data_IF_081969462471
#
_entry.id   IF_081969462471
#
_cell.length_a   1.000
_cell.length_b   1.000
_cell.length_c   1.000
_cell.angle_alpha   90.00
_cell.angle_beta   90.00
_cell.angle_gamma   90.00
#
_symmetry.space_group_name_H-M   'P 1'
#
loop_
_entity.id
_entity.type
_entity.pdbx_description
1 polymer ?
#
# COMPACT_ATOMS: atom_id res chain seq x y z
N UNK A 1 38.99 32.64 -2.72
CA UNK A 1 38.44 31.28 -3.11
C UNK A 1 37.12 31.13 -2.52
N UNK A 2 35.90 31.33 -3.69
CA UNK A 2 34.59 31.09 -3.55
C UNK A 2 34.56 29.61 -3.62
N UNK A 3 33.95 29.07 -2.10
CA UNK A 3 33.55 27.36 -2.32
C UNK A 3 32.25 27.16 -3.58
N UNK A 4 32.37 26.44 -3.83
CA UNK A 4 31.05 26.37 -5.39
C UNK A 4 29.82 25.54 -3.86
N UNK A 5 28.44 26.13 -4.31
CA UNK A 5 27.70 26.12 -3.47
C UNK A 5 26.83 24.31 -3.73
N UNK A 6 26.62 23.38 -2.44
CA UNK A 6 26.19 22.85 -2.43
C UNK A 6 24.68 23.20 -2.85
N UNK A 7 24.04 23.04 -4.14
CA UNK A 7 22.52 22.58 -4.10
C UNK A 7 22.32 22.33 -5.22
N UNK A 8 22.66 20.99 -6.18
CA UNK A 8 21.69 20.62 -6.93
C UNK A 8 20.80 19.63 -6.40
N UNK A 9 20.12 19.54 -6.02
CA UNK A 9 18.87 18.84 -5.48
C UNK A 9 18.06 18.71 -6.90
N UNK A 10 18.86 17.71 -7.84
CA UNK A 10 18.17 17.28 -9.14
C UNK A 10 16.56 16.87 -8.89
N UNK A 11 15.72 18.23 -9.53
CA UNK A 11 14.42 17.75 -9.84
C UNK A 11 14.63 16.67 -10.12
N UNK A 12 13.44 15.50 -9.75
CA UNK A 12 13.54 14.13 -10.25
C UNK A 12 12.14 14.52 -11.68
N UNK A 13 13.19 14.00 -13.10
CA UNK A 13 12.12 13.54 -13.95
C UNK A 13 11.25 12.94 -14.01
N UNK A 14 9.84 13.17 -14.25
CA UNK A 14 9.20 12.67 -13.89
C UNK A 14 8.23 11.78 -15.44
N UNK A 15 8.57 12.60 -15.95
CA UNK A 15 8.33 11.99 -17.18
C UNK A 15 9.48 10.83 -17.55
N UNK A 16 11.13 10.63 -17.32
CA UNK A 16 12.06 9.76 -17.08
C UNK A 16 11.43 8.64 -16.69
N UNK A 17 10.74 9.04 -15.37
CA UNK A 17 10.23 8.26 -14.40
C UNK A 17 8.97 7.54 -14.20
N UNK A 18 8.00 7.93 -15.30
CA UNK A 18 7.27 7.17 -15.75
C UNK A 18 7.31 6.18 -17.22
N UNK A 19 8.68 6.60 -17.50
CA UNK A 19 8.51 5.10 -19.17
C UNK A 19 9.89 4.24 -18.24
N UNK A 20 10.26 4.68 -16.74
CA UNK A 20 10.94 3.39 -16.06
C UNK A 20 9.57 3.06 -15.78
N UNK A 21 9.16 3.34 -15.04
CA UNK A 21 7.82 2.68 -14.09
C UNK A 21 7.13 1.68 -14.88
N UNK A 22 6.69 2.20 -16.08
CA UNK A 22 5.68 1.57 -16.94
C UNK A 22 6.28 0.55 -17.57
N UNK A 23 7.65 0.53 -17.66
CA UNK A 23 7.97 -0.78 -19.03
C UNK A 23 7.59 -2.08 -18.93
N UNK A 24 7.43 -2.71 -17.54
CA UNK A 24 7.06 -4.20 -17.45
C UNK A 24 5.47 -3.82 -17.86
N UNK A 25 4.37 -3.18 -17.22
CA UNK A 25 3.13 -2.85 -18.11
C UNK A 25 3.05 -2.75 -19.12
N UNK A 26 3.88 -1.83 -20.06
CA UNK A 26 3.91 -1.94 -21.44
C UNK A 26 4.22 -3.05 -22.28
N UNK A 27 4.77 -3.91 -21.39
CA UNK A 27 5.41 -5.36 -22.24
C UNK A 27 4.41 -6.32 -22.40
N UNK A 28 3.66 -6.35 -21.23
CA UNK A 28 2.22 -6.65 -21.05
C UNK A 28 1.16 -6.65 -21.94
N UNK A 29 1.03 -4.91 -21.63
CA UNK A 29 0.04 -4.68 -22.61
C UNK A 29 -0.11 -5.01 -24.42
N UNK A 30 1.15 -4.31 -24.34
CA UNK A 30 1.74 -4.79 -25.84
C UNK A 30 0.95 -6.63 -26.35
N UNK A 31 1.34 -7.63 -25.25
CA UNK A 31 0.51 -8.72 -25.95
C UNK A 31 -0.75 -8.57 -25.93
N UNK A 32 -1.74 -7.77 -25.65
CA UNK A 32 -3.10 -7.46 -25.54
C UNK A 32 -3.61 -8.48 -23.86
N UNK A 33 -2.82 -8.76 -23.17
CA UNK A 33 -2.85 -9.83 -22.22
C UNK A 33 -3.51 -8.22 -20.78
N UNK A 34 -4.54 -8.45 -20.28
CA UNK A 34 -5.42 -7.91 -19.09
C UNK A 34 -4.50 -7.81 -17.80
N UNK A 35 -4.31 -7.29 -16.90
CA UNK A 35 -3.90 -7.70 -15.79
C UNK A 35 -3.83 -6.76 -14.42
N UNK A 36 -3.49 -7.16 -13.58
CA UNK A 36 -4.27 -6.24 -12.13
C UNK A 36 -2.32 -6.32 -11.87
N UNK A 37 -2.38 -5.38 -11.18
CA UNK A 37 -1.20 -4.98 -9.99
C UNK A 37 -1.92 -5.41 -8.43
N UNK A 38 -1.01 -5.84 -7.37
CA UNK A 38 -1.75 -5.93 -6.32
C UNK A 38 -0.81 -5.05 -5.07
N UNK A 39 -1.05 -4.77 -3.92
CA UNK A 39 0.03 -4.48 -3.15
C UNK A 39 -0.58 -4.27 -1.86
N UNK A 40 0.07 -4.11 -0.70
CA UNK A 40 -0.44 -3.85 0.64
C UNK A 40 -0.09 -2.65 1.71
N UNK A 41 -0.72 -2.38 2.58
CA UNK A 41 -0.14 -1.36 3.26
C UNK A 41 -0.58 -1.73 4.89
N UNK A 42 0.42 -1.43 5.68
CA UNK A 42 0.06 -1.57 7.10
C UNK A 42 0.37 -3.19 7.65
N UNK A 43 1.53 -3.37 7.04
CA UNK A 43 1.73 -4.82 7.77
C UNK A 43 2.67 -4.77 9.42
N UNK A 44 3.58 -3.94 9.36
CA UNK A 44 3.95 -3.31 10.60
C UNK A 44 3.81 -2.42 11.78
N UNK A 45 2.57 -2.36 11.68
CA UNK A 45 1.85 -1.35 12.83
C UNK A 45 1.43 -2.08 13.74
N UNK A 46 1.53 -2.44 15.30
CA UNK A 46 1.30 -2.35 16.63
C UNK A 46 -0.34 -2.56 16.09
N UNK A 47 -1.25 -1.85 15.49
CA UNK A 47 -2.18 -1.61 15.86
C UNK A 47 -3.52 -0.99 13.95
N UNK A 48 -4.48 -1.36 13.95
CA UNK A 48 -5.15 -1.11 12.76
C UNK A 48 -5.08 -2.29 11.96
N UNK A 49 -6.46 -2.16 10.72
CA UNK A 49 -6.26 -3.13 9.70
C UNK A 49 -4.92 -3.37 9.12
N UNK A 50 -4.62 -4.31 8.28
CA UNK A 50 -3.81 -4.04 7.05
C UNK A 50 -5.07 -3.88 5.68
N UNK A 51 -4.20 -2.81 4.64
CA UNK A 51 -5.30 -2.70 3.45
C UNK A 51 -4.63 -3.63 2.58
N UNK A 52 -5.01 -4.27 1.52
CA UNK A 52 -4.75 -4.53 0.19
C UNK A 52 -5.60 -4.09 -0.95
N UNK A 53 -4.95 -3.67 -1.77
CA UNK A 53 -5.56 -3.16 -3.13
C UNK A 53 -5.32 -4.12 -4.37
N UNK A 54 -5.86 -4.16 -5.68
CA UNK A 54 -5.90 -4.80 -6.19
C UNK A 54 -6.52 -3.73 -7.51
N UNK A 55 -5.66 -3.78 -8.69
CA UNK A 55 -5.90 -2.15 -9.63
C UNK A 55 -5.66 -2.83 -10.79
N UNK A 56 -6.44 -2.50 -11.89
CA UNK A 56 -6.68 -3.18 -13.31
C UNK A 56 -6.47 -1.16 -14.07
N UNK A 57 -5.10 -0.89 -14.44
CA UNK A 57 -4.75 0.26 -15.03
C UNK A 57 -4.97 -0.24 -16.73
N UNK A 58 -5.66 0.85 -17.63
CA UNK A 58 -5.36 0.76 -18.96
C UNK A 58 -3.91 0.90 -19.28
N UNK A 59 -3.96 0.95 -20.37
CA UNK A 59 -2.50 1.57 -21.23
C UNK A 59 -2.43 3.30 -21.23
N UNK A 60 -3.30 3.48 -21.32
CA UNK A 60 -4.18 4.98 -21.51
C UNK A 60 -4.86 5.45 -20.64
N UNK A 61 -5.23 6.91 -20.24
CA UNK A 61 -3.67 7.35 -20.18
C UNK A 61 -3.10 7.23 -19.00
N UNK A 62 -1.97 6.94 -18.94
CA UNK A 62 -1.04 7.38 -17.97
C UNK A 62 -1.31 8.23 -16.92
N UNK A 63 -1.20 8.12 -15.83
CA UNK A 63 -1.00 9.13 -14.84
C UNK A 63 0.68 9.35 -14.08
N UNK A 64 0.74 10.57 -14.30
CA UNK A 64 2.47 11.01 -14.40
C UNK A 64 2.22 11.09 -12.47
N UNK A 65 3.64 10.93 -12.33
CA UNK A 65 3.74 10.74 -10.94
C UNK A 65 3.46 9.64 -10.03
N UNK A 66 2.86 8.76 -10.69
CA UNK A 66 2.60 7.32 -9.78
C UNK A 66 3.69 6.79 -9.58
N UNK A 67 4.46 6.43 -8.79
CA UNK A 67 5.36 5.72 -8.07
C UNK A 67 4.91 5.02 -6.67
N UNK A 68 5.68 4.23 -6.29
CA UNK A 68 6.06 3.61 -4.80
C UNK A 68 5.58 4.98 -4.02
N UNK A 69 4.38 4.24 -3.07
CA UNK A 69 3.84 5.43 -1.81
C UNK A 69 3.99 5.88 -0.85
N UNK A 70 5.97 4.93 -0.30
CA UNK A 70 6.40 5.61 0.43
C UNK A 70 7.24 7.22 -0.08
N UNK A 71 7.60 7.14 -1.55
CA UNK A 71 8.46 7.80 -1.85
C UNK A 71 7.71 9.49 -2.20
N UNK A 72 5.94 9.43 -2.51
CA UNK A 72 5.50 10.26 -2.20
C UNK A 72 4.51 11.03 -1.02
N UNK A 73 4.45 12.53 -1.17
CA UNK A 73 3.94 13.56 -0.06
C UNK A 73 2.39 12.88 -0.30
N UNK A 74 2.24 13.24 1.20
CA UNK A 74 0.99 12.46 1.73
C UNK A 74 -0.39 13.03 0.71
N UNK A 75 0.01 14.23 0.71
CA UNK A 75 -1.05 15.54 -0.72
C UNK A 75 -1.08 14.79 -2.08
N UNK A 76 0.49 14.18 -2.56
CA UNK A 76 0.22 13.77 -3.73
C UNK A 76 -0.23 12.38 -3.63
N UNK A 77 -0.24 11.38 -3.01
CA UNK A 77 -1.10 10.16 -2.61
C UNK A 77 -2.64 10.52 -2.71
N UNK A 78 -2.66 11.72 -2.35
CA UNK A 78 -4.19 11.74 -1.78
C UNK A 78 -4.83 12.20 -3.78
N UNK A 79 -4.02 13.00 -4.26
CA UNK A 79 -4.23 13.24 -5.55
C UNK A 79 -4.39 12.46 -6.01
N UNK A 80 -3.45 11.39 -6.43
CA UNK A 80 -3.33 9.94 -6.69
C UNK A 80 -4.38 9.38 -6.81
N UNK A 81 -4.72 9.25 -5.70
CA UNK A 81 -5.61 8.06 -5.24
C UNK A 81 -7.39 8.38 -6.22
N UNK A 82 -7.85 9.85 -6.15
CA UNK A 82 -8.66 10.24 -7.11
C UNK A 82 -8.84 9.51 -8.65
N UNK A 83 -7.24 10.13 -9.00
CA UNK A 83 -6.76 9.86 -10.25
C UNK A 83 -7.24 8.51 -11.18
N UNK A 84 -6.46 7.31 -9.83
CA UNK A 84 -6.33 6.12 -10.26
C UNK A 84 -7.78 5.42 -9.65
N UNK A 85 -8.59 5.70 -9.28
CA UNK A 85 -10.12 5.10 -8.87
C UNK A 85 -10.63 5.35 -10.11
N UNK A 86 -10.76 6.95 -11.01
CA UNK A 86 -11.39 7.17 -11.63
C UNK A 86 -11.00 6.53 -13.00
N UNK A 87 -9.55 6.56 -13.30
CA UNK A 87 -8.68 5.82 -14.73
C UNK A 87 -8.99 4.10 -14.37
N UNK A 88 -8.79 3.59 -13.33
CA UNK A 88 -8.92 2.32 -13.76
C UNK A 88 -10.03 1.34 -14.06
N UNK A 89 -9.80 0.21 -14.69
CA UNK A 89 -10.55 -0.57 -15.24
C UNK A 89 -11.30 -1.63 -13.95
N UNK A 90 -10.65 -1.75 -13.12
CA UNK A 90 -10.84 -2.14 -12.05
C UNK A 90 -10.01 -1.52 -10.54
N UNK A 91 -10.80 -1.48 -9.61
CA UNK A 91 -9.89 -1.08 -8.50
C UNK A 91 -10.90 -1.50 -6.80
N UNK A 92 -10.26 -2.61 -6.13
CA UNK A 92 -10.95 -2.54 -5.41
C UNK A 92 -10.05 -2.66 -3.98
N UNK A 93 -10.15 -2.17 -2.72
CA UNK A 93 -9.70 -2.57 -1.34
C UNK A 93 -9.89 -3.40 -0.15
N UNK A 94 -9.84 -4.04 0.16
CA UNK A 94 -10.22 -5.00 1.30
C UNK A 94 -9.29 -5.14 2.31
N UNK A 95 -10.19 -4.65 3.27
CA UNK A 95 -8.69 -4.72 4.41
C UNK A 95 -9.04 -5.86 5.38
N UNK A 96 -8.40 -6.58 6.14
CA UNK A 96 -8.29 -7.30 7.36
C UNK A 96 -7.98 -6.68 8.51
N UNK A 97 -8.82 -6.96 9.62
CA UNK A 97 -8.99 -6.43 10.77
C UNK A 97 -8.09 -6.82 11.49
N UNK A 98 -7.83 -6.42 12.43
CA UNK A 98 -6.68 -6.50 13.89
C UNK A 98 -7.10 -8.47 14.55
N UNK A 99 -8.63 -8.67 14.45
CA UNK A 99 -8.82 -9.63 15.23
C UNK A 99 -8.27 -11.03 14.04
N UNK A 100 -8.81 -10.52 12.65
CA UNK A 100 -8.09 -11.82 11.21
C UNK A 100 -6.66 -11.50 11.60
N UNK A 101 -6.39 -10.66 11.51
CA UNK A 101 -5.02 -11.02 12.19
C UNK A 101 -4.21 -11.52 13.04
N UNK A 102 -4.91 -11.58 14.46
CA UNK A 102 -4.51 -12.01 15.31
C UNK A 102 -4.88 -13.83 15.13
N UNK A 103 -5.79 -14.10 14.32
CA UNK A 103 -6.29 -15.49 13.88
C UNK A 103 -5.56 -16.67 12.77
N UNK A 104 -5.00 -15.62 11.81
CA UNK A 104 -4.46 -16.29 10.81
C UNK A 104 -2.78 -16.16 10.74
N UNK A 105 -2.45 -15.00 11.39
CA UNK A 105 -0.94 -14.24 11.07
C UNK A 105 -1.41 -13.12 9.97
N UNK A 106 -0.10 -12.16 9.98
CA UNK A 106 -0.30 -11.03 9.26
C UNK A 106 -0.21 -11.65 7.83
N UNK A 107 1.09 -12.48 6.91
CA UNK A 107 1.18 -12.93 6.15
C UNK A 107 -0.33 -13.67 5.53
N UNK A 108 -0.77 -14.62 6.41
CA UNK A 108 -2.09 -14.84 5.59
C UNK A 108 -3.01 -14.19 5.56
N UNK A 109 -3.33 -13.64 6.35
CA UNK A 109 -4.77 -12.42 6.38
C UNK A 109 -4.44 -10.99 5.43
N UNK A 110 -2.86 -10.66 5.15
CA UNK A 110 -2.30 -10.12 4.20
C UNK A 110 -2.73 -10.77 2.47
N UNK A 111 -2.50 -11.97 2.47
CA UNK A 111 -2.92 -12.94 1.34
C UNK A 111 -4.15 -12.94 1.30
N UNK A 112 -5.48 -13.33 2.14
CA UNK A 112 -6.51 -13.63 2.26
C UNK A 112 -7.23 -12.07 1.22
N UNK A 113 -6.88 -10.80 2.29
CA UNK A 113 -7.27 -10.07 1.70
C UNK A 113 -6.81 -9.70 -0.05
N UNK A 114 -5.63 -9.70 -0.11
CA UNK A 114 -5.77 -9.69 -1.80
C UNK A 114 -6.26 -10.36 -2.77
N UNK A 115 -6.52 -12.06 -2.32
CA UNK A 115 -7.20 -12.44 -2.86
C UNK A 115 -8.54 -12.33 -2.61
N UNK A 116 -9.56 -11.70 -1.61
CA UNK A 116 -10.78 -10.94 -2.01
C UNK A 116 -10.72 -9.79 -3.03
N UNK A 117 -9.51 -8.82 -2.82
CA UNK A 117 -9.34 -7.80 -3.61
C UNK A 117 -9.81 -8.22 -5.09
N UNK A 118 -8.65 -9.83 -5.35
CA UNK A 118 -8.78 -9.61 -7.00
C UNK A 118 -9.92 -10.44 -7.00
N UNK A 119 -10.80 -11.07 -6.70
CA UNK A 119 -11.71 -11.87 -6.61
C UNK A 119 -12.62 -11.58 -8.27
N UNK A 120 -12.92 -10.46 -8.26
CA UNK A 120 -14.22 -10.34 -9.28
C UNK A 120 -13.21 -9.02 -10.62
N UNK A 121 -11.59 -9.15 -9.96
CA UNK A 121 -10.76 -8.51 -11.50
C UNK A 121 -11.11 -9.35 -12.68
N UNK A 122 -11.04 -8.53 -13.82
CA UNK A 122 -11.61 -8.80 -14.78
C UNK A 122 -10.50 -9.32 -15.57
N UNK A 123 -9.52 -10.04 -15.06
CA UNK A 123 -7.90 -10.68 -15.97
C UNK A 123 -7.79 -11.71 -15.54
N UNK A 124 -6.68 -12.61 -15.82
CA UNK A 124 -6.00 -13.73 -15.26
C UNK A 124 -4.76 -13.88 -15.04
N UNK A 125 -4.13 -12.57 -14.88
CA UNK A 125 -2.41 -12.23 -14.42
C UNK A 125 -2.68 -11.54 -13.56
N UNK A 126 -2.06 -11.32 -12.12
CA UNK A 126 -1.65 -10.42 -11.22
C UNK A 126 -0.16 -10.46 -10.89
N UNK A 127 0.12 -9.11 -10.93
CA UNK A 127 1.77 -8.86 -10.68
C UNK A 127 1.55 -8.88 -8.80
N UNK A 128 2.41 -8.84 -8.10
CA UNK A 128 2.15 -8.96 -6.94
C UNK A 128 3.84 -8.64 -6.23
N UNK A 129 4.01 -7.78 -5.28
CA UNK A 129 5.59 -7.34 -4.73
C UNK A 129 5.19 -8.32 -3.67
N UNK A 130 6.53 -8.78 -3.89
CA UNK A 130 7.01 -10.07 -3.07
C UNK A 130 6.86 -10.90 -2.28
N UNK A 131 5.10 -11.26 -3.09
CA UNK A 131 4.67 -12.32 -2.95
C UNK A 131 4.38 -13.74 -3.63
N UNK A 132 4.40 -14.69 -3.53
CA UNK A 132 4.57 -15.39 -4.58
C UNK A 132 3.30 -16.72 -4.99
N UNK A 133 2.57 -16.76 -3.89
CA UNK A 133 1.41 -17.91 -3.58
C UNK A 133 0.32 -17.04 -3.07
N UNK A 134 -0.51 -16.60 -4.41
CA UNK A 134 -2.07 -16.17 -3.83
C UNK A 134 -3.11 -17.20 -4.25
N UNK A 135 -4.25 -17.51 -3.60
CA UNK A 135 -5.28 -17.86 -3.52
C UNK A 135 -6.52 -17.38 -4.90
N UNK A 136 -5.81 -17.10 -6.28
CA UNK A 136 -6.74 -16.46 -7.53
C UNK A 136 -6.70 -17.29 -8.40
N UNK A 137 -7.60 -16.59 -9.36
CA UNK A 137 -7.96 -17.70 -10.81
C UNK A 137 -7.09 -16.85 -11.63
N UNK A 138 -6.09 -17.21 -11.65
CA UNK A 138 -4.70 -17.18 -12.88
C UNK A 138 -3.51 -17.44 -12.06
N UNK A 139 -2.34 -16.52 -13.02
CA UNK A 139 -1.42 -16.48 -12.83
C UNK A 139 -1.08 -15.56 -12.32
N UNK A 140 0.23 -16.04 -10.91
CA UNK A 140 0.35 -14.93 -9.94
C UNK A 140 1.89 -14.60 -10.29
N UNK A 141 2.41 -13.33 -10.44
CA UNK A 141 4.24 -13.23 -10.82
C UNK A 141 4.32 -12.16 -9.58
N UNK A 142 5.16 -13.09 -8.75
CA UNK A 142 5.94 -11.96 -7.98
C UNK A 142 7.29 -10.98 -8.36
N UNK A 143 6.95 -10.30 -8.07
CA UNK A 143 8.03 -8.91 -8.41
C UNK A 143 8.62 -8.46 -7.32
N UNK A 144 10.18 -8.50 -7.06
CA UNK A 144 10.66 -8.13 -5.88
C UNK A 144 10.71 -6.51 -6.31
N UNK A 145 10.25 -5.63 -5.33
CA UNK A 145 10.27 -4.40 -5.38
C UNK A 145 9.35 -4.06 -6.57
N UNK A 146 8.50 -4.30 -6.80
CA UNK A 146 7.37 -4.33 -7.80
C UNK A 146 6.74 -2.88 -7.50
N UNK A 147 6.32 -2.66 -6.59
CA UNK A 147 5.84 -0.91 -6.24
C UNK A 147 6.73 0.29 -6.46
N UNK A 148 7.97 0.07 -6.65
CA UNK A 148 8.85 0.35 -7.38
C UNK A 148 9.65 0.30 -8.89
N UNK A 149 9.20 -0.79 -9.08
CA UNK A 149 9.11 -1.53 -10.50
C UNK A 149 8.20 -1.47 -11.75
N UNK A 150 6.69 -1.33 -11.07
CA UNK A 150 5.51 -1.97 -11.75
C UNK A 150 4.73 -0.79 -11.61
N UNK A 151 4.23 0.36 -12.66
CA UNK A 151 3.39 1.10 -12.83
C UNK A 151 1.97 0.56 -11.64
N UNK A 152 1.17 -0.51 -12.34
CA UNK A 152 -0.29 -1.30 -11.51
C UNK A 152 0.18 -1.27 -10.30
N UNK A 153 1.43 -1.99 -9.83
CA UNK A 153 1.74 -2.14 -8.45
C UNK A 153 1.52 -0.76 -7.77
N UNK A 154 2.50 0.10 -7.98
CA UNK A 154 2.52 1.24 -7.58
C UNK A 154 1.63 1.71 -7.26
N UNK A 155 0.30 1.82 -8.36
CA UNK A 155 -1.54 2.37 -8.23
C UNK A 155 -1.47 1.35 -7.12
N UNK A 156 -1.42 -0.01 -6.97
CA UNK A 156 -2.41 -0.57 -6.32
C UNK A 156 -1.52 0.38 -4.18
N UNK A 157 -0.80 0.03 -4.38
CA UNK A 157 0.14 0.35 -3.47
C UNK A 157 -0.39 1.96 -3.48
N UNK A 158 -0.32 3.00 -3.62
CA UNK A 158 -1.23 4.69 -3.21
C UNK A 158 -2.68 4.27 -2.78
N UNK A 159 -3.33 3.09 -3.43
CA UNK A 159 -5.00 3.26 -2.88
C UNK A 159 -4.48 2.13 -1.61
N UNK A 160 -3.89 1.43 -1.18
CA UNK A 160 -3.70 0.41 0.20
C UNK A 160 -3.24 1.69 1.05
N UNK A 161 -2.17 2.61 0.78
CA UNK A 161 -1.69 3.29 1.92
C UNK A 161 -2.79 4.56 2.17
N UNK A 162 -3.16 5.51 1.19
CA UNK A 162 -4.41 5.95 1.78
C UNK A 162 -5.67 6.02 2.46
N UNK A 163 -6.04 4.58 1.46
CA UNK A 163 -7.33 3.69 2.74
C UNK A 163 -6.73 3.89 3.65
N UNK A 164 -5.90 3.13 4.20
CA UNK A 164 -5.40 2.97 6.11
C UNK A 164 -5.33 3.85 6.38
N UNK A 165 -4.05 5.24 5.99
CA UNK A 165 -3.66 6.17 6.55
C UNK A 165 -4.98 7.24 6.91
N UNK A 166 -6.35 7.34 5.94
CA UNK A 166 -7.47 7.86 6.07
C UNK A 166 -8.01 6.94 7.68
N UNK A 167 -8.79 5.66 7.53
CA UNK A 167 -8.89 4.98 8.87
C UNK A 167 -7.87 5.14 10.25
N UNK A 168 -6.34 5.27 9.97
CA UNK A 168 -5.47 5.44 11.44
C UNK A 168 -6.20 6.95 11.53
N UNK A 169 -6.17 7.37 10.87
CA UNK A 169 -7.00 9.03 11.14
C UNK A 169 -8.12 9.22 11.88
N UNK A 170 -8.89 8.56 11.71
CA UNK A 170 -10.36 8.69 11.99
C UNK A 170 -10.56 7.54 13.32
N UNK A 171 -9.62 7.03 13.43
CA UNK A 171 -8.85 6.38 14.82
C UNK A 171 -8.78 7.18 16.10
N UNK A 172 -7.47 7.84 15.50
CA UNK A 172 -7.32 8.74 16.30
C UNK A 172 -8.09 10.11 17.17
N UNK A 173 -9.64 10.36 16.14
CA UNK A 173 -10.31 10.81 16.87
C UNK A 173 -11.53 10.02 17.72
N UNK A 174 -11.20 8.64 17.79
CA UNK A 174 -11.64 7.72 18.82
C UNK A 174 -10.79 7.18 20.24
N UNK A 175 -9.09 7.49 19.85
CA UNK A 175 -8.51 7.41 20.94
C UNK A 175 -7.40 7.75 20.67
N UNK A 176 -7.45 9.61 21.11
CA UNK A 176 -6.39 10.94 20.92
C UNK A 176 -5.25 10.21 21.63
N UNK A 177 -5.05 9.48 22.72
CA UNK A 177 -3.70 9.82 23.51
C UNK A 177 -2.77 8.64 22.68
N UNK A 178 -2.99 7.88 21.83
CA UNK A 178 -2.35 7.14 20.83
C UNK A 178 -1.39 7.82 19.61
N UNK A 179 -1.92 9.08 19.37
CA UNK A 179 -1.63 10.18 18.36
C UNK A 179 -1.37 9.24 16.62
N UNK A 180 -2.44 8.31 16.80
CA UNK A 180 -2.75 7.07 15.42
C UNK A 180 -2.94 8.58 14.47
N UNK A 181 -3.20 9.40 13.94
CA UNK A 181 -2.91 10.51 12.89
C UNK A 181 -1.85 10.59 12.56
N UNK A 182 -0.68 10.69 13.40
CA UNK A 182 0.87 10.57 12.78
C UNK A 182 1.83 9.76 12.96
N UNK A 183 1.13 8.66 13.93
CA UNK A 183 2.63 7.42 13.39
C UNK A 183 1.39 6.15 13.14
N UNK A 184 0.24 6.53 12.80
CA UNK A 184 -0.34 4.99 11.98
C UNK A 184 -0.51 4.12 12.28
N UNK A 185 -0.42 4.13 13.47
CA UNK A 185 -0.29 2.51 14.16
C UNK A 185 1.08 2.06 14.57
N UNK A 186 1.74 3.05 13.48
CA UNK A 186 3.21 1.92 14.05
C UNK A 186 3.98 2.41 15.08
N UNK A 187 4.66 1.36 15.64
CA UNK A 187 5.65 0.91 17.19
C UNK A 187 7.11 2.06 17.18
N UNK A 188 6.17 3.77 17.35
CA UNK A 188 6.63 4.85 17.43
C UNK A 188 7.02 4.79 19.21
N UNK A 189 7.91 5.73 19.99
CA UNK A 189 8.30 5.59 21.06
C UNK A 189 6.82 6.36 21.82
N UNK A 190 6.46 6.92 21.15
CA UNK A 190 4.89 7.50 21.73
C UNK A 190 3.66 7.00 21.86
N UNK A 191 3.99 6.30 20.67
CA UNK A 191 2.64 4.85 20.65
C UNK A 191 2.84 3.71 21.61
N UNK A 192 4.39 3.35 21.90
CA UNK A 192 4.71 2.35 22.90
C UNK A 192 4.27 2.86 24.58
N UNK A 193 5.22 4.37 24.67
CA UNK A 193 4.33 5.00 25.97
C UNK A 193 3.10 5.04 26.37
N UNK A 194 1.89 5.26 25.39
CA UNK A 194 0.75 5.36 25.31
C UNK A 194 -0.14 4.03 25.57
N UNK A 195 0.35 3.25 24.60
CA UNK A 195 0.20 1.57 24.94
C UNK A 195 0.29 1.32 26.49
N UNK A 196 1.60 1.38 27.00
CA UNK A 196 1.70 1.12 28.47
C UNK A 196 1.07 1.91 29.76
N UNK A 197 0.99 3.29 29.22
CA UNK A 197 -0.18 4.10 30.45
C UNK A 197 -1.33 4.24 30.51
N UNK A 198 -1.95 3.63 28.99
CA UNK A 198 -3.61 3.40 29.15
C UNK A 198 -3.67 2.26 28.68
N UNK A 199 -2.65 1.25 28.28
CA UNK A 199 -3.16 -0.01 28.20
C UNK A 199 -3.88 -0.31 26.18
N UNK A 200 -3.84 -1.56 25.92
CA UNK A 200 -4.29 -1.73 24.47
C UNK A 200 -5.56 -1.74 24.66
N UNK A 201 -6.24 -0.90 23.07
CA UNK A 201 -7.41 -0.70 22.76
C UNK A 201 -8.22 -1.68 22.00
N UNK A 202 -9.59 -2.28 21.55
CA UNK A 202 -9.65 -3.11 20.73
C UNK A 202 -9.31 -3.24 19.45
N UNK A 203 -8.44 -1.85 18.64
CA UNK A 203 -8.06 -2.29 17.21
C UNK A 203 -6.37 -2.02 17.00
N UNK A 204 -5.81 -2.72 18.70
CA UNK A 204 -4.46 -3.30 18.55
C UNK A 204 -4.38 -4.70 18.13
N UNK A 205 -3.45 -5.28 18.01
CA UNK A 205 -2.77 -6.44 17.53
C UNK A 205 -2.46 -6.91 18.54
N UNK A 206 -2.87 -8.55 18.84
CA UNK A 206 -2.70 -8.64 20.27
C UNK A 206 -1.45 -9.59 20.42
N UNK A 207 -0.91 -9.90 18.98
CA UNK A 207 -0.06 -10.77 18.77
C UNK A 207 0.74 -10.12 18.48
N UNK A 208 0.90 -8.51 18.34
CA UNK A 208 2.22 -7.73 17.82
C UNK A 208 2.79 -7.05 19.43
N UNK A 209 1.80 -7.06 20.25
CA UNK A 209 1.81 -6.31 21.07
C UNK A 209 2.46 -6.70 22.91
N UNK A 210 2.07 -8.10 22.88
CA UNK A 210 2.91 -8.92 24.11
C UNK A 210 4.16 -8.41 24.69
N UNK A 211 4.87 -7.81 24.07
CA UNK A 211 6.42 -7.51 24.46
C UNK A 211 6.58 -6.31 25.24
N UNK A 212 5.15 -5.37 25.35
CA UNK A 212 4.89 -3.95 25.69
C UNK A 212 4.16 -3.78 26.64
N UNK A 213 3.02 -4.96 26.64
CA UNK A 213 2.14 -5.16 27.79
C UNK A 213 2.08 -6.12 28.07
N UNK A 214 2.40 -6.42 29.66
CA UNK A 214 2.96 -7.52 30.51
C UNK A 214 1.72 -8.21 31.06
#
# INVERSE_FOLDING_TARGET
GRKPGKDSCMKKDWNARLEEITRTDKEIWQTGRMFAGLDEAGRGPLCGPVAAACVVMPPKPLLLYVDDSKKLTEKRREELYDKIRETAIYAQVILASPEEIDRVNILNATKNAMALAAKDAPCDLFLVDAIDRLNVKGEVRGLVHGDALCYSIAAASILAKVTRDRIMRELDAQYPEYGFAKNKGYGTAEHIAALKKYGPTPIHRRSFIGHFVG
#
